data_IF_168334445500
#
_entry.id   IF_168334445500
#
_cell.length_a   1.000
_cell.length_b   1.000
_cell.length_c   1.000
_cell.angle_alpha   90.00
_cell.angle_beta   90.00
_cell.angle_gamma   90.00
#
_symmetry.space_group_name_H-M   'P 1'
#
loop_
_entity.id
_entity.type
_entity.pdbx_description
1 polymer ?
#
# COMPACT_ATOMS: atom_id res chain seq x y z
N UNK A 1 24.65 -29.03 -5.34
CA UNK A 1 23.45 -29.52 -4.37
C UNK A 1 22.90 -28.39 -5.27
N UNK A 2 21.46 -29.15 -5.70
CA UNK A 2 20.73 -27.71 -5.92
C UNK A 2 19.69 -27.31 -4.92
N UNK A 3 19.88 -26.16 -5.05
CA UNK A 3 19.12 -25.17 -3.99
C UNK A 3 17.89 -25.65 -4.29
N UNK A 4 16.87 -26.17 -3.23
CA UNK A 4 15.53 -26.40 -3.28
C UNK A 4 14.85 -24.55 -3.38
N UNK A 5 14.59 -24.05 -4.07
CA UNK A 5 13.97 -23.25 -4.52
C UNK A 5 12.49 -23.10 -3.69
N UNK A 6 12.70 -22.54 -2.26
CA UNK A 6 11.63 -22.52 -1.56
C UNK A 6 10.67 -21.58 -2.22
N UNK A 7 9.27 -22.17 -2.70
CA UNK A 7 8.22 -20.98 -3.11
C UNK A 7 8.32 -19.69 -2.00
N UNK A 8 8.23 -18.61 -3.03
CA UNK A 8 8.07 -17.32 -1.85
C UNK A 8 6.46 -16.72 -1.84
N UNK A 9 5.67 -17.82 -2.12
CA UNK A 9 3.84 -17.44 -2.61
C UNK A 9 3.72 -19.02 -1.77
N UNK A 10 3.07 -19.49 -0.38
CA UNK A 10 2.43 -20.85 -0.55
C UNK A 10 0.80 -20.74 -1.19
N UNK A 11 0.35 -21.72 -1.90
CA UNK A 11 -1.57 -21.83 -1.43
C UNK A 11 -1.49 -23.27 -1.71
N UNK A 12 -2.55 -23.27 -1.18
CA UNK A 12 -3.59 -24.53 -1.13
C UNK A 12 -4.81 -24.26 -0.92
N UNK A 13 -5.70 -25.39 -1.26
CA UNK A 13 -7.37 -25.23 -0.73
C UNK A 13 -7.57 -26.25 0.45
N UNK A 14 -8.05 -25.78 1.53
CA UNK A 14 -8.41 -27.01 2.36
C UNK A 14 -9.90 -26.32 2.60
N UNK A 15 -10.63 -27.75 2.79
CA UNK A 15 -12.37 -27.48 2.85
C UNK A 15 -12.77 -26.76 1.66
N UNK A 16 -13.52 -25.30 2.03
CA UNK A 16 -13.94 -24.88 0.71
C UNK A 16 -13.00 -23.44 0.91
N UNK A 17 -11.96 -23.35 1.26
CA UNK A 17 -11.41 -21.74 1.12
C UNK A 17 -9.99 -22.11 0.32
N UNK A 18 -9.34 -21.15 -0.62
CA UNK A 18 -8.21 -20.67 -1.33
C UNK A 18 -7.45 -20.58 0.21
N UNK A 19 -6.15 -21.18 0.39
CA UNK A 19 -5.14 -20.56 1.37
C UNK A 19 -4.28 -19.61 0.80
N UNK A 20 -3.68 -18.31 0.91
CA UNK A 20 -2.56 -18.34 0.73
C UNK A 20 -1.49 -17.31 1.87
N UNK A 21 -0.41 -18.08 1.77
CA UNK A 21 0.74 -17.52 2.64
C UNK A 21 2.00 -16.71 1.85
N UNK A 22 1.88 -15.84 2.16
CA UNK A 22 3.60 -14.58 1.90
C UNK A 22 4.41 -15.70 2.76
N UNK A 23 5.46 -16.05 2.10
CA UNK A 23 6.59 -16.88 2.42
C UNK A 23 8.06 -16.46 2.06
N UNK A 24 8.44 -14.85 2.51
CA UNK A 24 9.57 -14.24 2.17
C UNK A 24 10.13 -13.45 3.75
N UNK A 25 9.91 -13.83 5.16
CA UNK A 25 9.76 -13.82 6.10
C UNK A 25 11.49 -13.14 6.12
N UNK A 26 12.77 -13.13 5.85
CA UNK A 26 13.47 -12.63 5.75
C UNK A 26 13.91 -10.75 4.67
N UNK A 27 12.38 -10.75 4.06
CA UNK A 27 12.56 -9.39 3.58
C UNK A 27 10.72 -8.67 4.16
N UNK A 28 9.90 -9.22 5.13
CA UNK A 28 9.06 -9.11 5.35
C UNK A 28 7.80 -9.24 4.30
N UNK A 29 8.11 -10.21 4.28
CA UNK A 29 7.28 -10.51 2.58
C UNK A 29 7.17 -9.27 1.38
N UNK A 30 8.05 -8.44 1.27
CA UNK A 30 8.27 -7.48 0.42
C UNK A 30 8.04 -8.46 -0.72
N UNK A 31 6.90 -7.52 -2.07
CA UNK A 31 6.77 -8.49 -3.12
C UNK A 31 7.92 -8.06 -4.36
N UNK A 32 8.02 -9.20 -4.53
CA UNK A 32 9.12 -9.80 -5.65
C UNK A 32 8.17 -9.80 -6.98
N UNK A 33 8.20 -9.51 -8.14
CA UNK A 33 7.77 -9.86 -9.30
C UNK A 33 7.04 -11.04 -9.65
N UNK A 34 7.94 -11.89 -9.28
CA UNK A 34 7.61 -13.74 -9.45
C UNK A 34 6.46 -13.66 -8.35
N UNK A 35 6.44 -13.36 -7.00
CA UNK A 35 5.30 -13.00 -6.24
C UNK A 35 3.91 -12.40 -6.78
N UNK A 36 3.89 -11.66 -7.71
CA UNK A 36 2.79 -10.99 -8.01
C UNK A 36 2.58 -11.37 -9.05
N UNK A 37 3.10 -12.17 -9.82
CA UNK A 37 2.92 -13.26 -11.40
C UNK A 37 1.62 -14.58 -10.22
N UNK A 38 2.98 -15.44 -9.25
CA UNK A 38 2.09 -16.44 -8.56
C UNK A 38 0.61 -16.11 -7.64
N UNK A 39 0.53 -14.58 -7.38
CA UNK A 39 -0.77 -14.25 -6.10
C UNK A 39 -1.44 -13.91 -7.82
N UNK A 40 -1.37 -13.16 -8.89
CA UNK A 40 -2.32 -13.42 -9.95
C UNK A 40 -2.57 -14.48 -10.83
N UNK A 41 -1.59 -15.70 -11.05
CA UNK A 41 -1.95 -17.26 -11.28
C UNK A 41 -2.60 -17.97 -10.40
N UNK A 42 -3.01 -17.84 -9.17
CA UNK A 42 -3.51 -18.44 -7.84
C UNK A 42 -5.38 -18.04 -8.25
N UNK A 43 -5.06 -16.43 -7.89
CA UNK A 43 -6.43 -15.90 -7.93
C UNK A 43 -7.11 -16.14 -9.47
N UNK A 44 -6.77 -15.84 -10.29
CA UNK A 44 -7.07 -16.44 -11.46
C UNK A 44 -7.86 -18.10 -12.06
N UNK A 45 -7.19 -18.78 -11.06
CA UNK A 45 -7.65 -19.85 -11.11
C UNK A 45 -8.40 -20.93 -9.83
N UNK A 46 -8.31 -19.92 -8.96
CA UNK A 46 -9.59 -19.77 -8.43
C UNK A 46 -11.12 -19.07 -7.93
N UNK A 47 -11.19 -18.09 -9.10
CA UNK A 47 -12.24 -17.75 -9.66
C UNK A 47 -13.17 -18.47 -10.13
N UNK A 48 -12.12 -19.45 -10.43
CA UNK A 48 -13.24 -20.31 -11.30
C UNK A 48 -13.87 -21.49 -11.16
N UNK A 49 -13.27 -21.94 -9.82
CA UNK A 49 -12.83 -23.27 -9.49
C UNK A 49 -13.75 -23.43 -8.20
N UNK A 50 -15.44 -23.78 -8.33
CA UNK A 50 -16.37 -24.14 -7.70
C UNK A 50 -16.36 -24.72 -6.20
N UNK A 51 -15.32 -25.39 -6.05
CA UNK A 51 -14.66 -25.77 -4.99
C UNK A 51 -14.44 -24.53 -3.64
N UNK A 52 -13.63 -23.87 -4.46
CA UNK A 52 -13.24 -22.38 -3.76
C UNK A 52 -14.63 -21.54 -3.37
N UNK A 53 -14.42 -21.14 -2.55
CA UNK A 53 -15.98 -20.56 -1.77
C UNK A 53 -15.64 -18.66 -1.13
N UNK A 54 -14.40 -18.93 -0.86
CA UNK A 54 -13.56 -17.81 -0.55
C UNK A 54 -12.35 -17.74 -0.55
N UNK A 55 -11.00 -16.78 -0.74
CA UNK A 55 -9.81 -16.66 -0.28
C UNK A 55 -9.39 -16.03 0.71
N UNK A 56 -8.45 -17.02 1.77
CA UNK A 56 -7.98 -16.09 2.62
C UNK A 56 -6.63 -16.03 2.68
N UNK A 57 -5.80 -14.75 3.25
CA UNK A 57 -4.18 -14.29 2.71
C UNK A 57 -3.68 -14.02 3.90
N UNK A 58 -2.69 -14.46 4.50
CA UNK A 58 -1.82 -14.01 5.22
C UNK A 58 -0.27 -13.97 5.00
N UNK A 59 0.05 -13.13 5.80
CA UNK A 59 2.21 -13.05 5.92
C UNK A 59 2.30 -14.20 7.02
N UNK A 60 4.27 -14.35 6.52
CA UNK A 60 4.32 -14.94 7.53
C UNK A 60 5.69 -14.13 8.22
N UNK A 61 6.47 -14.92 9.21
CA UNK A 61 7.31 -14.06 10.06
C UNK A 61 8.74 -15.07 10.44
N UNK A 62 10.02 -15.29 10.61
CA UNK A 62 10.60 -15.99 11.28
C UNK A 62 10.54 -17.07 11.96
N UNK A 63 9.21 -16.61 12.60
CA UNK A 63 8.97 -18.04 14.00
C UNK A 63 7.84 -19.07 13.48
N UNK A 64 7.12 -17.90 11.85
CA UNK A 64 5.69 -19.32 11.42
C UNK A 64 4.98 -18.38 10.76
N UNK A 65 3.46 -18.69 10.84
CA UNK A 65 2.42 -17.63 10.10
C UNK A 65 2.09 -16.95 11.35
N UNK A 66 2.00 -15.49 10.42
CA UNK A 66 1.44 -14.54 11.34
C UNK A 66 2.57 -13.86 11.70
N UNK A 67 2.46 -12.09 11.80
CA UNK A 67 3.17 -11.57 12.84
C UNK A 67 3.97 -10.29 11.83
N UNK A 68 4.16 -10.55 10.57
CA UNK A 68 4.21 -9.51 9.45
C UNK A 68 3.45 -10.11 7.93
N UNK A 69 2.84 -8.76 7.80
CA UNK A 69 1.85 -8.79 6.59
C UNK A 69 2.79 -9.03 5.33
N UNK A 70 2.83 -7.39 5.00
CA UNK A 70 3.57 -7.40 4.11
C UNK A 70 4.51 -5.99 3.73
N UNK A 71 5.92 -5.74 3.55
CA UNK A 71 6.29 -4.40 3.69
C UNK A 71 6.18 -3.34 2.79
N UNK A 72 5.45 -4.10 1.41
CA UNK A 72 5.27 -2.95 0.22
C UNK A 72 6.69 -4.13 -0.81
N UNK A 73 6.76 -3.17 -2.08
CA UNK A 73 7.49 -4.16 -2.98
C UNK A 73 8.90 -4.34 -2.24
N UNK A 74 9.51 -4.91 -3.30
CA UNK A 74 11.15 -5.16 -3.47
C UNK A 74 11.70 -3.63 -3.66
N UNK A 75 12.40 -2.85 -2.60
CA UNK A 75 12.61 -1.08 -2.58
C UNK A 75 14.41 -1.79 -3.70
N UNK A 76 14.80 -2.95 -3.14
CA UNK A 76 16.20 -3.07 -3.76
C UNK A 76 16.40 -3.53 -5.22
N UNK A 77 15.40 -4.48 -6.07
CA UNK A 77 15.23 -4.62 -7.15
C UNK A 77 14.60 -3.45 -7.87
N UNK A 78 13.55 -2.53 -7.14
CA UNK A 78 13.22 -1.05 -7.72
C UNK A 78 14.26 -0.21 -8.12
N UNK A 79 15.13 0.34 -7.06
CA UNK A 79 16.34 1.07 -7.28
C UNK A 79 17.50 -0.02 -8.06
N UNK A 80 17.67 -0.71 -7.98
CA UNK A 80 18.83 -1.77 -9.17
C UNK A 80 18.26 -1.99 -10.77
N UNK A 81 16.65 -1.58 -10.98
CA UNK A 81 15.73 -1.80 -12.03
C UNK A 81 16.16 -0.46 -12.88
N UNK A 82 15.72 0.53 -11.50
CA UNK A 82 15.41 1.96 -11.87
C UNK A 82 17.06 2.42 -12.37
N UNK A 83 18.09 2.27 -12.07
CA UNK A 83 19.37 2.72 -12.15
C UNK A 83 19.99 1.98 -13.23
N UNK A 84 19.54 1.22 -13.68
CA UNK A 84 19.97 0.27 -14.85
C UNK A 84 19.31 0.52 -16.09
N UNK A 85 18.06 1.07 -15.92
CA UNK A 85 17.08 1.14 -16.97
C UNK A 85 16.15 -0.32 -17.37
N UNK A 86 16.45 -1.08 -16.57
CA UNK A 86 15.89 -2.57 -16.36
C UNK A 86 14.03 -2.42 -16.87
N UNK A 87 14.20 -3.01 -17.89
CA UNK A 87 12.54 -3.51 -18.22
C UNK A 87 11.29 -3.66 -17.36
N UNK A 88 12.14 -4.78 -16.57
CA UNK A 88 11.23 -5.23 -15.64
C UNK A 88 10.72 -4.50 -14.60
N UNK A 89 10.79 -3.35 -14.87
CA UNK A 89 10.48 -2.32 -13.80
C UNK A 89 8.76 -2.20 -14.10
N UNK A 90 8.87 -2.08 -15.15
CA UNK A 90 7.68 -1.38 -15.98
C UNK A 90 7.15 -2.74 -16.30
N UNK A 91 7.21 -4.27 -15.99
CA UNK A 91 6.85 -5.00 -15.71
C UNK A 91 5.92 -4.85 -14.36
N UNK A 92 6.87 -5.07 -13.44
CA UNK A 92 6.97 -4.97 -11.59
C UNK A 92 5.44 -4.14 -11.89
N UNK A 93 5.30 -2.72 -12.10
CA UNK A 93 4.23 -1.62 -11.74
C UNK A 93 2.98 -1.99 -12.48
N UNK A 94 3.25 -2.72 -13.48
CA UNK A 94 2.08 -2.80 -14.71
C UNK A 94 0.84 -4.24 -13.95
N UNK A 95 2.22 -5.58 -13.18
CA UNK A 95 1.41 -6.60 -13.27
C UNK A 95 0.96 -6.50 -11.55
N UNK A 96 1.39 -5.61 -10.87
CA UNK A 96 0.77 -5.08 -9.65
C UNK A 96 -0.12 -4.53 -9.28
N UNK A 97 -0.46 -3.21 -10.69
CA UNK A 97 -1.11 -2.63 -10.48
C UNK A 97 -2.54 -3.44 -11.22
N UNK A 98 -2.35 -4.59 -12.03
CA UNK A 98 -3.76 -5.34 -12.56
C UNK A 98 -4.06 -6.18 -11.29
N UNK A 99 -3.01 -6.65 -10.63
CA UNK A 99 -2.98 -7.59 -9.26
C UNK A 99 -4.04 -7.23 -8.06
N UNK A 100 -3.75 -5.53 -8.51
CA UNK A 100 -4.87 -5.15 -6.89
C UNK A 100 -6.08 -4.75 -7.68
N UNK A 101 -6.02 -3.92 -8.98
CA UNK A 101 -7.23 -3.73 -9.55
C UNK A 101 -8.31 -5.22 -9.68
N UNK A 102 -7.49 -6.68 -9.22
CA UNK A 102 -8.48 -8.05 -9.94
C UNK A 102 -8.70 -8.48 -8.08
N UNK A 103 -7.70 -8.30 -7.26
CA UNK A 103 -8.30 -8.30 -5.98
C UNK A 103 -9.50 -7.19 -5.47
N UNK A 104 -9.65 -6.04 -6.28
CA UNK A 104 -10.14 -5.14 -5.78
C UNK A 104 -12.26 -5.67 -6.34
N UNK A 105 -11.73 -6.17 -7.52
CA UNK A 105 -13.34 -7.16 -8.08
C UNK A 105 -13.46 -8.24 -7.76
N UNK A 106 -12.72 -8.90 -6.99
CA UNK A 106 -12.42 -10.44 -6.99
C UNK A 106 -14.00 -11.03 -6.86
N UNK A 107 -14.51 -11.57 -7.50
CA UNK A 107 -15.40 -11.92 -7.64
C UNK A 107 -16.32 -12.88 -5.97
N UNK A 108 -15.07 -13.54 -5.66
CA UNK A 108 -15.41 -14.02 -4.98
C UNK A 108 -14.66 -13.38 -3.21
N UNK A 109 -15.66 -13.62 -1.98
CA UNK A 109 -14.61 -12.68 -0.71
C UNK A 109 -13.10 -13.30 -0.48
N UNK A 110 -12.05 -11.91 -0.74
CA UNK A 110 -11.02 -12.37 -0.29
C UNK A 110 -10.72 -11.41 1.29
N UNK A 111 -10.29 -12.33 1.77
CA UNK A 111 -10.13 -11.94 2.96
C UNK A 111 -8.54 -11.73 3.87
N UNK A 112 -8.02 -10.77 3.67
CA UNK A 112 -6.84 -10.35 4.26
C UNK A 112 -6.35 -10.03 5.91
N UNK A 113 -5.63 -11.15 6.59
CA UNK A 113 -5.47 -10.97 8.00
C UNK A 113 -3.84 -10.07 7.84
N UNK A 114 -4.24 -9.36 8.43
CA UNK A 114 -3.17 -8.12 8.04
C UNK A 114 -2.66 -7.51 9.77
N UNK A 115 -1.80 -9.21 9.83
CA UNK A 115 -1.24 -8.49 11.17
C UNK A 115 0.43 -8.10 11.09
N UNK A 116 0.84 -7.39 12.23
CA UNK A 116 2.04 -7.10 11.65
C UNK A 116 2.11 -5.88 10.65
N UNK A 117 2.92 -5.85 10.38
CA UNK A 117 3.80 -5.01 8.99
C UNK A 117 2.71 -5.39 8.22
N UNK A 118 2.03 -3.36 7.43
CA UNK A 118 1.50 -3.86 6.54
C UNK A 118 1.54 -2.12 5.78
N UNK A 119 2.12 -2.23 4.88
CA UNK A 119 3.00 -1.12 3.90
C UNK A 119 2.56 -1.01 2.79
N UNK A 120 2.58 0.18 1.89
CA UNK A 120 2.99 0.17 0.58
C UNK A 120 2.06 -1.03 -0.40
N UNK A 121 3.27 -2.02 -0.64
CA UNK A 121 2.67 -2.70 -1.79
C UNK A 121 1.35 -3.93 -0.98
N UNK A 122 1.76 -3.73 0.22
CA UNK A 122 0.83 -4.35 1.55
C UNK A 122 -0.44 -4.45 1.72
N UNK A 123 -0.81 -3.19 1.24
CA UNK A 123 -1.85 -2.08 1.61
C UNK A 123 -2.19 -2.56 0.35
N UNK A 124 -1.69 -2.31 -1.14
CA UNK A 124 -2.32 -2.42 -2.43
C UNK A 124 -2.74 -3.80 -2.17
N UNK A 125 -2.43 -5.05 -2.02
CA UNK A 125 -2.92 -6.43 -2.13
C UNK A 125 -4.09 -6.82 -0.75
N UNK A 126 -4.24 -5.91 -0.13
CA UNK A 126 -5.16 -5.66 1.12
C UNK A 126 -6.46 -5.06 1.25
N UNK A 127 -6.18 -3.76 0.32
CA UNK A 127 -7.36 -2.79 0.88
C UNK A 127 -8.59 -2.88 -0.74
N UNK A 128 -8.35 -4.03 -1.42
CA UNK A 128 -9.44 -4.18 -2.10
C UNK A 128 -10.12 -5.71 -1.67
N UNK A 129 -9.89 -5.71 -0.72
CA UNK A 129 -9.91 -7.47 0.33
C UNK A 129 -11.64 -6.89 0.61
N UNK A 130 -12.21 -7.93 0.37
CA UNK A 130 -13.75 -8.32 1.05
C UNK A 130 -13.77 -8.17 2.92
N UNK A 131 -13.23 -8.13 3.30
CA UNK A 131 -12.41 -8.06 4.82
C UNK A 131 -11.32 -8.17 4.91
N UNK A 132 -11.21 -6.66 5.75
CA UNK A 132 -9.72 -6.46 5.70
C UNK A 132 -9.39 -6.61 7.67
N UNK A 133 -8.87 -7.42 7.93
CA UNK A 133 -8.59 -7.98 9.52
C UNK A 133 -7.22 -7.57 9.94
N UNK A 134 -7.41 -6.70 11.01
CA UNK A 134 -6.15 -5.99 11.47
C UNK A 134 -5.98 -6.42 12.86
N UNK A 135 -4.33 -6.49 13.89
CA UNK A 135 -4.95 -6.74 15.00
C UNK A 135 -4.07 -6.14 15.77
N UNK A 136 -3.95 -6.01 17.44
CA UNK A 136 -3.47 -5.39 18.24
C UNK A 136 -1.84 -5.01 17.67
N UNK A 137 -1.05 -5.97 16.77
CA UNK A 137 -0.02 -5.91 16.44
C UNK A 137 0.22 -4.67 14.92
N UNK A 138 -1.09 -4.36 14.18
CA UNK A 138 -1.04 -4.38 13.11
C UNK A 138 -0.28 -2.41 13.08
N UNK A 139 0.76 -2.72 12.19
CA UNK A 139 1.26 -1.08 11.89
C UNK A 139 0.91 -0.92 10.43
N UNK A 140 0.61 -0.02 9.93
CA UNK A 140 -0.10 0.18 8.99
C UNK A 140 0.75 1.52 7.91
N UNK A 141 0.97 1.63 6.80
CA UNK A 141 1.20 2.74 6.38
C UNK A 141 1.67 3.18 5.01
N UNK A 142 1.89 4.21 4.62
CA UNK A 142 1.99 4.57 2.90
C UNK A 142 3.69 5.65 3.42
N UNK A 143 4.25 4.70 3.76
CA UNK A 143 5.76 5.67 3.65
C UNK A 143 6.44 6.09 2.40
N UNK A 144 5.93 6.35 1.12
CA UNK A 144 6.58 5.99 -0.16
C UNK A 144 7.41 7.91 0.00
N UNK A 145 6.92 8.83 0.51
CA UNK A 145 7.40 10.10 0.53
C UNK A 145 8.40 10.45 1.12
N UNK A 146 9.09 9.24 2.05
CA UNK A 146 10.01 8.93 2.53
C UNK A 146 11.10 8.56 1.83
N UNK A 147 10.74 7.73 0.28
CA UNK A 147 12.32 7.26 -0.23
C UNK A 147 11.38 7.73 -1.85
N UNK A 148 11.47 9.04 -1.62
CA UNK A 148 10.92 9.68 -2.92
C UNK A 148 10.04 9.00 -4.23
N UNK A 149 9.18 8.96 -3.48
CA UNK A 149 7.75 7.93 -4.53
C UNK A 149 6.25 8.25 -4.12
N UNK A 150 5.80 8.10 -4.15
CA UNK A 150 4.20 8.28 -4.17
C UNK A 150 3.08 7.33 -3.63
N UNK A 151 2.09 7.24 -2.57
CA UNK A 151 1.25 6.30 -2.22
C UNK A 151 0.61 5.30 -3.50
N UNK A 152 1.26 4.75 -4.21
CA UNK A 152 0.72 3.65 -5.40
C UNK A 152 -0.01 2.28 -4.89
N UNK A 153 -0.25 1.95 -6.11
CA UNK A 153 -0.81 0.54 -5.59
C UNK A 153 -2.64 0.80 -5.30
N UNK A 154 -2.81 2.10 -5.97
CA UNK A 154 -4.32 2.37 -5.51
C UNK A 154 -4.12 2.80 -3.99
N UNK A 155 -3.50 3.96 -3.87
CA UNK A 155 -3.03 4.08 -2.78
C UNK A 155 -3.74 5.62 -2.80
N UNK A 156 -4.44 6.68 -4.21
CA UNK A 156 -4.85 7.77 -4.36
C UNK A 156 -6.20 7.04 -3.87
N UNK A 157 -6.81 6.20 -4.61
CA UNK A 157 -8.11 5.48 -4.21
C UNK A 157 -8.62 5.24 -3.07
N UNK A 158 -7.83 4.46 -2.30
CA UNK A 158 -7.80 4.42 -0.91
C UNK A 158 -7.97 5.71 0.23
N UNK A 159 -7.10 5.70 0.33
CA UNK A 159 -6.36 7.39 1.15
C UNK A 159 -7.73 8.19 0.55
N UNK A 160 -7.98 8.71 -0.88
CA UNK A 160 -9.17 9.60 -0.75
C UNK A 160 -10.12 9.61 -0.12
N UNK A 161 -10.67 8.13 0.07
CA UNK A 161 -11.82 8.60 0.91
C UNK A 161 -11.88 8.24 2.44
N UNK A 162 -10.81 7.97 2.96
CA UNK A 162 -10.62 8.24 4.23
C UNK A 162 -11.38 9.71 4.61
N UNK A 163 -11.86 9.78 6.19
CA UNK A 163 -12.44 10.44 6.67
C UNK A 163 -11.95 11.94 6.29
N UNK A 164 -12.47 13.01 6.13
CA UNK A 164 -12.10 14.08 6.16
C UNK A 164 -10.66 14.40 5.30
N UNK A 165 -9.51 14.89 6.10
CA UNK A 165 -8.21 15.13 5.17
C UNK A 165 -7.20 13.95 5.79
N UNK A 166 -7.91 12.80 6.31
CA UNK A 166 -6.55 11.83 6.99
C UNK A 166 -6.17 11.45 5.65
N UNK A 167 -6.41 10.87 4.41
CA UNK A 167 -6.01 10.67 3.10
C UNK A 167 -4.57 11.67 3.30
N UNK A 168 -4.81 13.28 3.06
CA UNK A 168 -3.66 13.70 2.26
C UNK A 168 -2.56 13.44 3.59
N UNK A 169 -3.33 13.28 4.87
CA UNK A 169 -2.33 13.59 6.09
C UNK A 169 -1.76 12.19 6.16
N UNK A 170 -2.33 11.27 6.07
CA UNK A 170 -1.14 9.87 5.67
C UNK A 170 -0.25 9.56 4.52
N UNK A 171 -0.91 10.55 3.20
CA UNK A 171 -0.07 10.02 1.94
C UNK A 171 1.27 10.94 2.08
N UNK A 172 1.21 12.08 2.67
CA UNK A 172 2.24 13.05 2.87
C UNK A 172 3.17 12.85 3.83
N UNK A 173 2.44 12.63 5.27
CA UNK A 173 3.99 12.13 6.32
C UNK A 173 4.26 10.55 6.24
N UNK A 174 3.55 10.12 5.89
CA UNK A 174 3.94 8.31 5.72
C UNK A 174 3.57 7.90 7.28
N UNK A 175 2.64 8.51 8.15
CA UNK A 175 2.67 8.14 9.55
C UNK A 175 1.87 6.77 9.76
N UNK A 176 2.68 6.13 10.61
CA UNK A 176 1.96 4.75 10.89
C UNK A 176 0.74 4.64 11.88
N UNK A 177 -0.19 3.98 11.63
CA UNK A 177 -1.17 3.67 12.53
C UNK A 177 -1.30 2.48 12.82
N UNK A 178 -2.27 2.35 13.92
CA UNK A 178 -2.30 0.85 14.63
C UNK A 178 -4.21 0.75 13.95
N UNK A 179 -4.24 -0.60 14.95
CA UNK A 179 -6.13 -1.38 14.47
C UNK A 179 -6.99 -0.21 14.27
N UNK A 180 -6.97 0.48 15.52
CA UNK A 180 -8.08 0.97 15.93
C UNK A 180 -7.97 2.44 15.24
N UNK A 181 -7.17 3.27 14.68
CA UNK A 181 -6.98 4.40 13.50
C UNK A 181 -6.97 3.81 12.21
N UNK A 182 -6.47 2.57 11.71
CA UNK A 182 -7.09 1.49 10.82
C UNK A 182 -8.42 1.75 10.94
N UNK A 183 -9.02 1.58 11.56
CA UNK A 183 -10.97 1.09 11.57
C UNK A 183 -11.35 2.44 11.37
N UNK A 184 -10.60 3.31 12.20
CA UNK A 184 -11.77 4.48 12.17
C UNK A 184 -11.45 5.51 10.80
N UNK A 185 -10.56 5.15 10.02
CA UNK A 185 -10.27 5.29 8.83
C UNK A 185 -10.46 5.30 7.52
N UNK A 186 -11.24 3.46 8.19
CA UNK A 186 -11.94 2.90 6.84
C UNK A 186 -10.83 2.51 5.83
N UNK A 187 -9.67 2.16 6.95
CA UNK A 187 -8.60 1.32 5.69
C UNK A 187 -8.40 -0.54 6.92
N UNK A 188 -9.47 -0.64 7.28
CA UNK A 188 -9.55 -1.90 7.95
C UNK A 188 -11.31 -2.21 8.30
N UNK A 189 -12.00 -3.00 8.45
CA UNK A 189 -13.23 -3.44 8.47
C UNK A 189 -13.43 -3.97 9.95
N UNK A 190 -12.48 -5.03 10.95
CA UNK A 190 -12.13 -5.13 12.41
C UNK A 190 -10.76 -5.55 12.76
N UNK A 191 -10.76 -5.47 14.45
CA UNK A 191 -9.70 -6.14 15.11
C UNK A 191 -10.17 -7.31 15.40
N UNK A 192 -8.75 -8.26 14.67
CA UNK A 192 -9.36 -9.80 15.83
C UNK A 192 -8.16 -10.06 16.60
N UNK A 193 -8.11 -10.14 18.01
CA UNK A 193 -6.95 -10.33 18.75
C UNK A 193 -5.93 -11.58 18.00
N UNK A 194 -4.61 -11.11 18.00
CA UNK A 194 -3.65 -12.13 17.30
C UNK A 194 -3.32 -13.77 17.94
N UNK A 195 -3.48 -14.22 18.47
CA UNK A 195 -3.68 -15.41 19.34
C UNK A 195 -4.97 -15.91 18.55
N UNK A 196 -5.74 -15.16 18.24
CA UNK A 196 -6.68 -16.26 17.84
C UNK A 196 -6.88 -16.45 16.52
N UNK A 197 -5.60 -15.54 15.84
CA UNK A 197 -5.79 -16.06 13.96
C UNK A 197 -5.15 -17.51 13.79
N UNK A 198 -4.96 -17.87 14.53
CA UNK A 198 -3.98 -19.24 13.96
C UNK A 198 -5.95 -20.60 13.83
N UNK A 199 -5.98 -20.26 15.00
CA UNK A 199 -7.57 -21.23 15.64
C UNK A 199 -8.70 -20.67 14.00
N UNK A 200 -8.96 -19.63 13.52
CA UNK A 200 -9.64 -18.77 13.11
C UNK A 200 -9.19 -19.38 11.48
N UNK A 201 -8.02 -19.25 11.08
CA UNK A 201 -7.00 -20.43 9.69
C UNK A 201 -8.15 -21.30 10.00
N UNK A 202 -7.50 -22.07 10.85
CA UNK A 202 -7.93 -23.70 10.95
C UNK A 202 -9.10 -23.96 10.94
N UNK A 203 -10.04 -23.25 11.54
CA UNK A 203 -11.53 -23.17 11.48
C UNK A 203 -12.28 -23.29 10.27
N UNK A 204 -11.40 -22.04 8.93
CA UNK A 204 -12.00 -22.06 8.16
C UNK A 204 -11.34 -23.63 7.03
N UNK A 205 -10.59 -23.62 7.27
CA UNK A 205 -10.09 -25.22 6.43
C UNK A 205 -10.93 -26.25 6.93
N UNK A 206 -11.70 -26.23 7.91
CA UNK A 206 -12.10 -27.58 8.77
C UNK A 206 -13.57 -27.72 8.62
N UNK A 207 -14.08 -26.13 8.72
CA UNK A 207 -15.84 -26.11 9.06
C UNK A 207 -15.90 -26.01 7.67
N UNK A 208 -17.54 -26.71 7.59
CA UNK A 208 -18.53 -26.34 6.25
C UNK A 208 -19.06 -25.28 6.41
N UNK A 209 -19.18 -24.76 5.30
CA UNK A 209 -19.96 -22.93 5.15
C UNK A 209 -21.01 -23.30 3.65
N UNK A 210 -21.72 -22.34 3.77
CA UNK A 210 -23.06 -22.52 3.06
C UNK A 210 -22.76 -21.61 2.02
N UNK A 211 -21.89 -21.02 1.90
CA UNK A 211 -21.22 -20.46 0.94
C UNK A 211 -20.33 -19.06 1.47
N UNK A 212 -19.41 -18.36 0.39
CA UNK A 212 -18.86 -17.53 0.59
C UNK A 212 -18.94 -16.18 1.78
N UNK A 213 -20.01 -15.97 1.67
CA UNK A 213 -20.68 -14.89 2.54
C UNK A 213 -20.13 -15.24 3.82
N UNK A 214 -21.29 -16.43 3.99
CA UNK A 214 -20.92 -17.35 5.39
C UNK A 214 -19.82 -17.41 5.97
N UNK A 215 -18.56 -17.75 5.17
CA UNK A 215 -17.05 -17.61 5.51
C UNK A 215 -16.52 -15.94 6.08
N UNK A 216 -17.09 -15.01 5.24
CA UNK A 216 -16.88 -13.74 5.52
C UNK A 216 -17.34 -13.46 6.86
N UNK A 217 -18.63 -13.92 7.33
CA UNK A 217 -19.32 -13.41 8.64
C UNK A 217 -19.18 -14.31 9.57
N UNK A 218 -18.41 -15.31 9.79
CA UNK A 218 -17.30 -16.59 10.38
C UNK A 218 -16.39 -15.31 10.60
N UNK A 219 -15.64 -15.47 10.09
CA UNK A 219 -14.45 -14.47 10.20
C UNK A 219 -14.70 -13.02 11.11
N UNK A 220 -15.52 -12.32 10.22
CA UNK A 220 -16.32 -11.01 11.49
C UNK A 220 -16.69 -11.35 12.42
N UNK A 221 -17.32 -12.59 13.24
CA UNK A 221 -17.55 -12.71 14.62
C UNK A 221 -16.96 -12.82 15.19
N UNK A 222 -15.35 -12.80 14.84
CA UNK A 222 -14.63 -13.19 15.70
C UNK A 222 -13.84 -11.77 16.24
N UNK A 223 -14.21 -10.02 15.48
CA UNK A 223 -13.82 -8.93 15.71
C UNK A 223 -14.27 -8.66 17.63
N UNK A 224 -13.37 -7.84 17.83
CA UNK A 224 -13.69 -7.20 19.33
C UNK A 224 -13.37 -5.78 18.67
N UNK A 225 -13.57 -4.93 19.93
CA UNK A 225 -13.06 -3.28 19.84
C UNK A 225 -11.68 -3.51 19.82
N UNK A 226 -11.50 -2.28 19.16
CA UNK A 226 -10.18 -1.64 18.76
C UNK A 226 -9.91 -0.39 19.50
N UNK A 227 -8.88 0.04 20.37
CA UNK A 227 -8.80 1.53 20.53
C UNK A 227 -7.89 2.26 19.67
N UNK A 228 -8.74 3.68 18.98
CA UNK A 228 -8.32 4.57 18.13
C UNK A 228 -7.68 5.50 18.84
N UNK A 229 -6.08 5.77 18.82
CA UNK A 229 -5.55 6.77 19.18
C UNK A 229 -5.33 8.33 18.87
N UNK A 230 -5.85 7.97 17.55
CA UNK A 230 -6.00 9.40 16.96
C UNK A 230 -7.08 10.40 16.90
N UNK A 231 -7.62 10.44 17.06
CA UNK A 231 -9.18 10.78 17.17
C UNK A 231 -9.19 12.42 18.19
N UNK A 232 -7.85 12.36 19.00
CA UNK A 232 -7.41 13.81 19.23
C UNK A 232 -7.19 14.76 18.36
N UNK A 233 -6.59 14.31 17.25
CA UNK A 233 -5.94 14.52 16.15
C UNK A 233 -6.69 15.00 14.81
N UNK A 234 -7.95 14.85 15.03
CA UNK A 234 -8.57 14.89 13.96
C UNK A 234 -8.64 15.85 13.20
N UNK A 235 -9.63 17.33 14.04
CA UNK A 235 -9.93 18.47 13.74
C UNK A 235 -8.69 19.65 12.84
N UNK A 236 -7.09 18.84 13.81
CA UNK A 236 -6.22 19.39 13.21
C UNK A 236 -5.51 18.92 12.04
N UNK A 237 -6.17 17.93 12.02
CA UNK A 237 -6.00 17.33 10.27
C UNK A 237 -6.56 17.48 9.46
N UNK A 238 -7.97 18.13 9.72
CA UNK A 238 -8.78 18.44 8.48
C UNK A 238 -8.61 20.07 8.38
N UNK A 239 -8.10 20.92 9.13
CA UNK A 239 -7.79 22.08 9.49
C UNK A 239 -6.60 22.51 8.42
N UNK A 240 -5.65 21.59 8.67
CA UNK A 240 -4.26 21.88 7.90
C UNK A 240 -4.15 21.54 6.77
N UNK A 241 -4.47 19.64 6.43
CA UNK A 241 -4.64 19.08 5.34
C UNK A 241 -5.63 20.09 4.23
N UNK A 242 -6.43 21.29 4.79
CA UNK A 242 -7.30 21.35 3.51
C UNK A 242 -6.93 22.40 3.03
N UNK A 243 -5.46 23.16 3.57
CA UNK A 243 -4.59 24.37 2.84
C UNK A 243 -4.48 23.72 1.45
N UNK A 244 -4.35 25.18 0.64
CA UNK A 244 -4.12 24.87 -1.10
C UNK A 244 -2.93 24.04 -1.10
N UNK A 245 -2.20 24.34 -0.66
CA UNK A 245 -0.41 23.66 -1.30
C UNK A 245 0.06 23.15 0.37
N UNK A 246 1.36 22.78 -0.21
CA UNK A 246 2.16 21.83 0.93
C UNK A 246 2.98 23.04 1.77
N UNK A 247 3.17 24.27 0.72
CA UNK A 247 3.93 25.55 1.76
C UNK A 247 2.77 25.80 2.69
N UNK A 248 1.64 26.12 2.69
CA UNK A 248 0.69 26.78 3.27
C UNK A 248 0.61 25.40 4.37
N UNK A 249 -0.03 24.64 4.16
CA UNK A 249 0.31 23.17 5.28
C UNK A 249 1.53 23.31 6.35
N UNK A 250 2.76 23.39 5.75
CA UNK A 250 3.99 23.31 6.46
C UNK A 250 3.81 24.75 7.46
N UNK A 251 3.81 25.82 6.52
CA UNK A 251 3.69 26.70 7.60
C UNK A 251 2.41 26.89 8.75
N UNK A 252 1.49 26.76 8.52
CA UNK A 252 0.47 26.69 9.06
C UNK A 252 0.63 25.38 10.02
N UNK A 253 1.34 24.76 10.12
CA UNK A 253 1.66 23.14 11.37
C UNK A 253 2.66 23.96 12.04
N UNK A 254 3.61 24.33 11.65
CA UNK A 254 5.00 25.34 11.93
C UNK A 254 4.75 26.75 12.98
N UNK A 255 3.51 27.35 12.53
CA UNK A 255 2.61 28.43 13.29
C UNK A 255 1.74 28.13 14.63
N UNK A 256 1.32 26.64 14.56
CA UNK A 256 0.38 26.00 15.36
C UNK A 256 1.22 25.77 17.05
N UNK A 257 0.33 26.53 17.85
CA UNK A 257 0.93 25.55 19.34
C UNK A 257 0.64 24.57 19.75
N UNK A 258 1.09 23.81 18.86
CA UNK A 258 0.76 21.96 19.65
C UNK A 258 2.21 21.09 19.46
N UNK A 259 2.39 20.29 19.83
CA UNK A 259 3.39 19.06 20.09
C UNK A 259 3.06 18.27 18.71
N UNK A 260 1.56 17.65 18.31
CA UNK A 260 1.39 17.22 17.27
C UNK A 260 1.70 18.06 15.82
N UNK A 261 1.30 19.27 15.96
CA UNK A 261 1.64 19.93 14.65
C UNK A 261 2.95 19.93 14.28
N UNK A 262 3.64 20.69 15.41
CA UNK A 262 5.63 20.55 15.18
C UNK A 262 5.81 19.29 14.63
N UNK A 263 6.07 17.94 15.87
CA UNK A 263 6.45 16.76 15.08
C UNK A 263 5.83 16.83 13.25
N UNK A 264 4.56 17.19 13.14
CA UNK A 264 4.14 16.88 11.38
C UNK A 264 4.84 17.48 10.87
N UNK A 265 5.28 19.08 11.16
CA UNK A 265 6.14 20.03 10.57
C UNK A 265 7.24 19.00 10.05
N UNK A 266 7.90 19.00 11.19
CA UNK A 266 9.42 18.30 11.11
C UNK A 266 9.35 16.99 10.14
N UNK A 267 8.38 16.15 10.37
CA UNK A 267 8.46 15.09 9.20
C UNK A 267 7.95 15.52 7.93
N UNK A 268 7.20 16.26 7.42
CA UNK A 268 7.09 16.97 6.21
C UNK A 268 8.22 17.14 5.90
N UNK A 269 9.26 18.28 6.69
CA UNK A 269 10.59 19.00 5.98
C UNK A 269 11.25 17.81 5.82
N UNK A 270 11.68 16.67 6.14
CA UNK A 270 12.62 15.25 5.51
C UNK A 270 12.10 14.55 4.31
N UNK A 271 10.59 14.81 4.40
CA UNK A 271 10.12 14.06 3.11
C UNK A 271 10.77 14.75 1.55
N UNK A 272 10.87 14.00 0.47
CA UNK A 272 10.95 14.35 -0.73
C UNK A 272 10.16 16.06 -1.04
N UNK A 273 10.49 16.77 -0.97
CA UNK A 273 10.06 18.01 -1.67
C UNK A 273 8.90 18.21 -2.95
N UNK A 274 9.64 17.46 -3.87
CA UNK A 274 9.10 17.59 -5.08
C UNK A 274 8.14 16.61 -5.04
N UNK A 275 8.36 15.36 -4.29
CA UNK A 275 6.86 13.89 -4.20
C UNK A 275 5.85 14.53 -3.03
N UNK A 276 6.11 15.49 -2.54
CA UNK A 276 4.82 16.20 -1.63
C UNK A 276 3.92 16.55 -2.23
N UNK A 277 4.53 17.68 -3.08
CA UNK A 277 3.54 18.44 -4.55
C UNK A 277 2.64 17.74 -4.94
N UNK A 278 3.70 16.22 -5.45
CA UNK A 278 2.85 15.63 -6.17
C UNK A 278 1.67 14.41 -5.61
N UNK A 279 1.82 14.00 -4.76
CA UNK A 279 1.42 13.62 -3.67
C UNK A 279 -0.10 14.04 -3.47
N UNK A 280 -0.31 15.47 -2.81
CA UNK A 280 -1.18 16.25 -2.76
C UNK A 280 -2.42 16.55 -3.96
N UNK A 281 -1.77 16.28 -4.83
CA UNK A 281 -2.19 16.68 -6.31
C UNK A 281 -3.03 15.54 -6.67
N UNK A 282 -1.99 14.18 -6.15
CA UNK A 282 -2.52 12.42 -6.99
C UNK A 282 -4.46 12.49 -5.67
N UNK A 283 -3.86 12.64 -4.42
CA UNK A 283 -4.78 12.73 -3.36
C UNK A 283 -6.31 13.29 -3.95
N UNK A 284 -5.79 14.84 -4.19
CA UNK A 284 -6.86 14.97 -4.66
C UNK A 284 -7.67 15.13 -5.75
N UNK A 285 -6.76 14.60 -7.14
CA UNK A 285 -7.43 14.06 -8.06
C UNK A 285 -8.43 12.71 -8.07
N UNK A 286 -7.97 12.11 -7.24
CA UNK A 286 -8.16 10.48 -6.66
C UNK A 286 -9.77 10.95 -5.93
N UNK A 287 -10.11 11.59 -5.73
CA UNK A 287 -11.42 11.53 -5.28
C UNK A 287 -12.59 11.34 -5.65
N UNK A 288 -12.22 12.17 -7.11
CA UNK A 288 -13.14 11.74 -8.03
C UNK A 288 -13.19 10.98 -8.84
N UNK A 289 -12.13 9.53 -8.86
CA UNK A 289 -11.63 8.70 -9.98
C UNK A 289 -12.17 7.80 -9.38
N UNK A 290 -12.53 6.55 -10.41
CA UNK A 290 -12.69 5.41 -10.01
C UNK A 290 -11.26 4.50 -9.82
N UNK A 291 -11.53 3.16 -9.17
CA UNK A 291 -10.11 2.84 -8.62
C UNK A 291 -9.51 2.32 -10.77
N UNK A 292 -10.10 1.93 -11.21
CA UNK A 292 -8.95 1.73 -12.57
C UNK A 292 -8.78 3.05 -13.08
N UNK A 293 -9.01 4.37 -13.10
CA UNK A 293 -8.53 5.01 -13.37
C UNK A 293 -7.66 5.87 -12.50
N UNK A 294 -7.56 5.92 -11.78
CA UNK A 294 -6.47 5.95 -10.00
C UNK A 294 -4.85 5.35 -10.72
N UNK A 295 -5.30 3.92 -10.78
CA UNK A 295 -4.36 2.77 -11.01
C UNK A 295 -3.39 3.34 -12.66
N UNK A 296 -4.28 4.09 -13.63
CA UNK A 296 -3.80 4.50 -14.79
C UNK A 296 -2.92 5.73 -14.11
N UNK A 297 -3.40 6.53 -13.75
CA UNK A 297 -2.84 7.47 -13.08
C UNK A 297 -1.34 7.38 -12.50
N UNK A 298 -1.66 6.40 -11.11
CA UNK A 298 -0.41 5.96 -10.82
C UNK A 298 0.43 5.81 -12.03
N UNK A 299 0.06 4.73 -12.56
CA UNK A 299 1.22 3.74 -13.71
C UNK A 299 1.80 5.08 -14.64
N UNK A 300 1.31 5.89 -14.90
CA UNK A 300 1.96 7.11 -15.36
C UNK A 300 3.01 7.61 -14.78
N UNK A 301 2.64 7.86 -12.91
CA UNK A 301 3.35 8.48 -12.37
C UNK A 301 4.79 8.24 -11.89
N UNK A 302 3.91 6.46 -11.58
CA UNK A 302 5.08 5.97 -11.48
C UNK A 302 6.50 5.89 -12.78
N UNK A 303 6.27 5.82 -13.85
CA UNK A 303 7.08 5.95 -14.59
C UNK A 303 8.05 7.09 -14.62
N UNK A 304 7.23 8.28 -14.05
CA UNK A 304 7.94 9.36 -14.40
C UNK A 304 8.75 9.45 -13.21
N UNK A 305 8.65 8.91 -11.88
CA UNK A 305 9.57 8.72 -10.71
C UNK A 305 10.70 8.07 -11.23
N UNK A 306 10.82 7.16 -12.26
CA UNK A 306 12.20 6.92 -12.95
C UNK A 306 12.68 7.45 -13.60
N UNK A 307 11.59 7.69 -14.79
CA UNK A 307 12.28 8.43 -16.30
C UNK A 307 12.07 9.32 -16.29
N UNK A 308 11.34 10.44 -15.64
CA UNK A 308 11.40 12.00 -16.22
C UNK A 308 12.20 12.77 -16.13
N UNK A 309 12.90 12.63 -15.07
CA UNK A 309 14.49 13.34 -14.71
C UNK A 309 15.86 12.59 -14.63
N UNK A 310 16.48 12.31 -15.94
CA UNK A 310 16.94 11.28 -15.93
C UNK A 310 18.59 11.38 -15.17
N UNK A 311 18.94 10.63 -14.38
CA UNK A 311 19.77 10.80 -13.12
C UNK A 311 19.81 12.15 -11.75
N UNK A 312 18.57 12.42 -11.84
CA UNK A 312 17.97 13.11 -11.04
C UNK A 312 16.40 12.79 -10.32
N UNK A 313 16.47 11.62 -10.64
CA UNK A 313 15.31 10.51 -9.87
C UNK A 313 15.13 10.57 -8.19
N UNK A 314 14.20 11.25 -7.62
CA UNK A 314 13.46 11.21 -5.92
C UNK A 314 13.89 9.59 -5.37
N UNK A 315 13.19 9.01 -6.63
CA UNK A 315 13.34 7.63 -6.18
C UNK A 315 14.39 6.58 -5.69
N UNK A 316 14.98 6.85 -7.02
CA UNK A 316 16.69 6.15 -6.95
C UNK A 316 17.10 7.18 -5.92
N UNK A 317 17.09 7.84 -5.27
CA UNK A 317 17.76 8.41 -4.85
C UNK A 317 17.17 7.93 -2.91
N UNK A 318 16.10 8.30 -2.99
CA UNK A 318 15.66 8.22 -1.75
C UNK A 318 15.64 6.49 -0.54
N UNK A 319 15.68 5.73 -2.17
CA UNK A 319 15.83 4.04 -1.88
C UNK A 319 17.45 4.04 -1.57
N UNK A 320 18.29 4.43 -2.40
CA UNK A 320 19.68 4.62 -2.38
C UNK A 320 20.28 5.06 -0.78
N UNK A 321 19.15 5.59 0.08
CA UNK A 321 19.52 6.06 0.99
C UNK A 321 19.09 5.66 2.30
N UNK A 322 18.10 5.08 1.88
CA UNK A 322 16.74 4.30 2.85
C UNK A 322 17.54 2.40 3.01
N UNK A 323 17.83 1.84 1.76
CA UNK A 323 17.99 1.35 1.69
C UNK A 323 18.99 0.43 1.31
N UNK A 324 20.26 0.73 0.35
CA UNK A 324 21.30 0.68 -0.37
C UNK A 324 22.91 1.09 0.29
N UNK A 325 22.91 2.47 0.82
CA UNK A 325 23.75 2.77 1.53
C UNK A 325 23.48 3.02 2.57
N UNK A 326 21.93 3.23 3.06
CA UNK A 326 21.97 3.08 4.54
C UNK A 326 22.20 4.57 5.22
N UNK A 327 22.35 5.36 5.04
CA UNK A 327 23.39 6.48 5.45
C UNK A 327 21.68 7.58 5.46
N UNK A 328 20.83 6.99 4.96
CA UNK A 328 19.67 8.13 5.71
C UNK A 328 19.30 9.91 5.49
N UNK A 329 20.31 9.50 4.69
CA UNK A 329 20.62 10.82 4.29
C UNK A 329 20.26 11.43 2.34
N UNK A 330 19.20 11.06 2.26
CA UNK A 330 18.64 11.21 1.09
C UNK A 330 18.57 13.11 0.43
N UNK A 331 19.78 12.97 -0.80
CA UNK A 331 19.93 14.27 -1.57
C UNK A 331 18.62 14.72 -2.59
N UNK A 332 17.60 15.65 -1.86
CA UNK A 332 16.65 15.82 -2.35
C UNK A 332 16.56 16.43 -3.47
N UNK A 333 15.90 16.85 -4.85
CA UNK A 333 16.48 17.47 -5.88
C UNK A 333 14.49 18.35 -6.40
N UNK A 334 14.53 19.28 -6.17
CA UNK A 334 14.60 20.18 -5.35
C UNK A 334 14.87 20.45 -3.95
N UNK A 335 15.47 20.98 -3.09
CA UNK A 335 16.41 20.10 -1.44
C UNK A 335 14.85 20.91 -0.62
N UNK A 336 14.59 21.84 -1.04
CA UNK A 336 13.59 22.71 -0.06
C UNK A 336 11.61 22.98 -0.79
N UNK A 337 10.90 22.76 0.11
CA UNK A 337 9.39 22.66 -0.30
C UNK A 337 9.34 23.77 -1.13
N UNK A 338 9.75 25.28 -1.00
CA UNK A 338 9.34 25.92 -1.24
C UNK A 338 10.32 26.33 -2.67
N UNK A 339 10.87 25.49 -2.89
CA UNK A 339 11.54 25.89 -4.33
C UNK A 339 11.09 24.59 -5.56
N UNK A 340 10.03 24.49 -5.08
CA UNK A 340 9.18 23.12 -6.03
C UNK A 340 7.92 24.11 -7.17
N UNK A 341 7.90 24.31 -8.18
CA UNK A 341 7.31 25.16 -8.73
C UNK A 341 6.32 23.87 -9.61
N UNK A 342 4.92 24.70 -9.86
CA UNK A 342 3.71 23.97 -10.67
C UNK A 342 4.44 22.87 -11.65
N UNK A 343 5.01 23.60 -12.74
CA UNK A 343 5.90 23.15 -14.24
C UNK A 343 6.91 21.79 -13.67
N UNK A 344 7.58 21.86 -12.22
CA UNK A 344 7.88 20.54 -11.76
C UNK A 344 6.94 19.10 -11.52
N UNK A 345 6.04 19.79 -11.48
CA UNK A 345 4.45 18.63 -10.66
C UNK A 345 3.83 18.35 -11.74
N UNK A 346 3.49 18.97 -12.28
CA UNK A 346 2.08 18.64 -13.91
C UNK A 346 2.45 17.59 -14.81
N UNK A 347 4.23 17.53 -14.79
CA UNK A 347 4.42 16.34 -15.88
C UNK A 347 4.34 15.09 -15.44
N UNK A 348 4.56 14.84 -13.98
CA UNK A 348 4.14 13.37 -13.65
C UNK A 348 2.58 13.08 -13.52
N UNK A 349 1.92 14.04 -14.17
CA UNK A 349 0.40 13.32 -14.43
C UNK A 349 -0.26 13.17 -16.14
N UNK A 350 1.23 13.37 -17.00
CA UNK A 350 0.34 13.66 -18.18
C UNK A 350 1.18 12.38 -18.78
N UNK A 351 0.20 11.61 -19.33
CA UNK A 351 0.42 10.07 -19.87
C UNK A 351 1.75 9.93 -20.65
N UNK A 352 2.67 9.29 -20.79
CA UNK A 352 3.64 9.00 -21.73
C UNK A 352 3.23 7.92 -22.59
N UNK A 353 1.73 7.33 -22.53
CA UNK A 353 1.09 6.51 -23.76
C UNK A 353 0.32 7.41 -24.14
N UNK A 354 -0.37 6.77 -25.79
CA UNK A 354 -1.41 7.13 -26.33
C UNK A 354 -2.54 6.18 -25.29
N UNK A 355 -3.63 7.12 -25.26
CA UNK A 355 -4.82 6.04 -24.90
C UNK A 355 -4.93 4.69 -24.70
N UNK A 356 -4.80 4.48 -25.85
CA UNK A 356 -5.25 3.03 -26.93
C UNK A 356 -3.93 1.96 -26.00
N UNK A 357 -2.78 2.51 -25.68
CA UNK A 357 -1.72 1.78 -25.90
C UNK A 357 -1.32 1.62 -23.85
N UNK A 358 -2.17 2.63 -23.41
CA UNK A 358 -1.94 2.36 -21.88
C UNK A 358 -1.66 1.38 -21.82
N UNK A 359 -0.31 0.71 -20.58
CA UNK A 359 -0.35 -0.87 -20.40
C UNK A 359 -1.71 -1.14 -19.63
N UNK A 360 -2.56 -0.47 -18.70
CA UNK A 360 -3.71 -0.85 -18.20
C UNK A 360 -5.34 -0.36 -18.93
N UNK A 361 -4.81 -0.04 -19.82
CA UNK A 361 -6.40 0.46 -20.78
C UNK A 361 -7.10 -0.75 -20.84
N UNK A 362 -6.98 -2.09 -20.47
CA UNK A 362 -7.62 -3.17 -20.34
C UNK A 362 -8.85 -3.41 -19.33
N UNK A 363 -8.09 -2.29 -18.02
CA UNK A 363 -9.21 -2.19 -16.65
C UNK A 363 -10.41 -1.89 -16.68
N UNK A 364 -10.96 -2.09 -16.16
CA UNK A 364 -12.95 -1.52 -16.43
C UNK A 364 -13.40 -0.92 -14.72
#
# INVERSE_FOLDING_TARGET
>A
MTETVVSEVLSEVRGQVGFITLNRPRALNALSLGMVRDLMGILLAWQNDARVLAVAIRGSNKEGPFGAFCAGGDIRFLHQAGSQGNPLIEDFFTEEYALNHLIHNYAKPYIAFMDGIVMGGGMGISQGAALRVVTERTKMAMPETAIGLFPDVGGGYFLSRCPGRVGEWLALTGDTIGAGDAIAYQLADGCMPSDRQAAVWDALATQSFADGAAIKAYVASQFVAAQASGSSAQADIDQYFALPTVGEIVRGLEAADSDWARATAATLRKRSPLMLHVVLEQIRRARTMGLADDLRMERDMVRHCFFLRPGQSETVEGIRALAVDKDHAPRWNPGRIEDVTPDMVSPFFASPWPVHAHPLAHLA
#
